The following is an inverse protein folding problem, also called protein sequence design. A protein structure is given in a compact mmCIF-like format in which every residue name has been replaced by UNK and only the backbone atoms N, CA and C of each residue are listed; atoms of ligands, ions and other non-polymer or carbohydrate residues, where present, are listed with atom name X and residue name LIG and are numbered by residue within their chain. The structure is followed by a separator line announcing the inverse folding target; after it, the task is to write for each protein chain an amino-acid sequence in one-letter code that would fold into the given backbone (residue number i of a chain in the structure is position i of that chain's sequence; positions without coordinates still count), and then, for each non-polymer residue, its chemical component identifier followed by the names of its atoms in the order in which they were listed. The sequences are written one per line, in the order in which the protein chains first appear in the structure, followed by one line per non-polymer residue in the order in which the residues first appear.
data_IF_753395843781
#
_entry.id   IF_753395843781
#
_cell.length_a   1.000
_cell.length_b   1.000
_cell.length_c   1.000
_cell.angle_alpha   90.00
_cell.angle_beta   90.00
_cell.angle_gamma   90.00
#
_symmetry.space_group_name_H-M   'P 1'
#
loop_
_entity.id
_entity.type
_entity.pdbx_description
1 polymer ?
#
# COMPACT_ATOMS: atom_id res chain seq x y z
N UNK A 1 43.50 -4.78 -0.20
CA UNK A 1 42.60 -5.02 0.86
C UNK A 1 41.90 -4.28 1.91
N UNK A 2 40.93 -3.30 1.14
CA UNK A 2 40.04 -2.30 2.44
C UNK A 2 39.43 -2.70 3.51
N UNK A 3 39.80 -2.83 4.67
CA UNK A 3 38.92 -2.82 5.93
C UNK A 3 37.59 -2.56 5.66
N UNK A 4 36.88 -3.57 5.84
CA UNK A 4 35.21 -3.24 5.80
C UNK A 4 34.51 -3.08 7.28
N UNK A 5 33.99 -1.88 7.21
CA UNK A 5 33.82 -1.76 8.33
C UNK A 5 32.13 -2.08 8.30
N UNK A 6 31.61 -2.07 9.62
CA UNK A 6 30.43 -2.50 10.51
C UNK A 6 30.37 -1.58 11.45
N UNK A 7 29.00 -1.06 11.49
CA UNK A 7 28.32 -0.03 12.14
C UNK A 7 27.18 -1.24 12.73
N UNK A 8 27.40 -0.87 14.20
CA UNK A 8 26.65 -1.56 15.44
C UNK A 8 25.56 -0.27 16.22
N UNK A 9 26.15 0.80 16.05
CA UNK A 9 24.94 1.41 16.19
C UNK A 9 23.76 2.47 15.27
N UNK A 10 22.65 2.29 16.12
CA UNK A 10 21.51 2.64 15.34
C UNK A 10 21.18 4.02 15.07
N UNK A 11 22.22 4.51 15.31
CA UNK A 11 22.48 6.24 15.40
C UNK A 11 22.38 6.83 14.19
N UNK A 12 21.82 7.30 13.94
CA UNK A 12 21.20 8.30 12.70
C UNK A 12 22.47 9.05 12.40
N UNK A 13 23.51 9.71 13.19
CA UNK A 13 24.41 10.63 13.28
C UNK A 13 25.58 9.96 12.77
N UNK A 14 25.53 8.76 13.41
CA UNK A 14 26.75 8.07 13.08
C UNK A 14 26.83 7.27 11.47
N UNK A 15 25.64 6.70 11.27
CA UNK A 15 25.35 6.34 9.83
C UNK A 15 25.87 7.61 8.96
N UNK A 16 25.15 8.90 9.00
CA UNK A 16 25.22 10.33 8.09
C UNK A 16 27.24 9.80 7.74
N UNK A 17 27.64 10.12 9.33
CA UNK A 17 28.61 10.54 9.29
C UNK A 17 29.79 9.51 8.30
N UNK A 18 29.56 8.32 8.54
CA UNK A 18 30.38 7.33 7.65
C UNK A 18 30.06 6.75 5.91
N UNK A 19 28.83 7.54 6.14
CA UNK A 19 27.95 7.94 4.39
C UNK A 19 29.07 8.53 3.59
N UNK A 20 30.00 9.95 4.73
CA UNK A 20 30.65 10.72 3.81
C UNK A 20 32.11 10.40 4.15
N UNK A 21 32.31 9.08 4.62
CA UNK A 21 34.19 8.53 4.17
C UNK A 21 33.60 7.65 3.34
N UNK A 22 33.14 6.78 3.30
CA UNK A 22 33.12 5.43 2.87
C UNK A 22 31.44 4.95 2.08
N UNK A 23 32.20 4.36 1.03
CA UNK A 23 31.12 4.07 -0.08
C UNK A 23 30.44 2.90 0.18
N UNK A 24 31.41 1.75 1.07
CA UNK A 24 30.68 0.52 1.43
C UNK A 24 30.51 0.49 2.95
N UNK A 25 29.55 -0.22 3.76
CA UNK A 25 30.00 -0.09 5.18
C UNK A 25 28.45 -1.18 5.14
N UNK A 26 28.71 -2.33 6.55
CA UNK A 26 27.60 -2.96 6.96
C UNK A 26 26.88 -2.86 7.91
N UNK A 27 25.33 -2.81 8.19
CA UNK A 27 24.77 -2.22 9.30
C UNK A 27 24.80 -3.75 9.84
N UNK A 28 25.48 -4.06 11.10
CA UNK A 28 25.13 -5.05 11.63
C UNK A 28 23.48 -5.43 12.37
N UNK A 29 22.74 -4.60 12.36
CA UNK A 29 21.23 -4.26 12.46
C UNK A 29 20.48 -4.45 11.08
N UNK A 30 19.15 -4.55 11.05
CA UNK A 30 18.75 -4.22 10.07
C UNK A 30 17.87 -3.25 10.35
N UNK A 31 18.22 -2.17 8.86
CA UNK A 31 17.47 -0.77 9.16
C UNK A 31 16.24 -0.33 8.51
N UNK A 32 15.52 -1.84 8.57
CA UNK A 32 13.93 -1.75 8.91
C UNK A 32 13.32 -2.49 9.54
N UNK A 33 14.36 -2.65 10.55
CA UNK A 33 13.92 -3.26 11.75
C UNK A 33 12.44 -2.46 12.29
N UNK A 34 11.39 -3.34 11.98
CA UNK A 34 9.81 -2.19 12.07
C UNK A 34 10.25 -1.90 13.83
N UNK A 35 9.74 -0.54 13.98
CA UNK A 35 9.57 0.57 15.49
C UNK A 35 8.58 -0.29 16.30
N UNK A 36 8.87 -1.14 17.32
CA UNK A 36 8.33 -2.06 18.23
C UNK A 36 7.03 -1.02 19.07
N UNK A 37 5.68 -1.07 17.95
CA UNK A 37 4.60 -0.51 18.76
C UNK A 37 4.32 -1.19 20.09
N UNK A 38 4.68 -1.86 20.41
CA UNK A 38 4.38 -2.74 21.78
C UNK A 38 4.93 -1.54 23.05
N UNK A 39 6.19 -1.14 22.66
CA UNK A 39 6.63 0.01 23.00
C UNK A 39 6.41 1.31 23.21
N UNK A 40 5.16 2.12 22.06
CA UNK A 40 4.33 2.92 22.33
C UNK A 40 3.50 2.13 23.43
N UNK A 41 3.19 2.37 24.63
CA UNK A 41 2.53 1.83 25.50
C UNK A 41 0.83 2.17 24.98
N UNK A 42 0.12 1.54 24.14
CA UNK A 42 -1.06 1.20 24.04
C UNK A 42 -1.46 0.32 25.27
N UNK A 43 -2.50 0.96 25.92
CA UNK A 43 -2.85 0.22 27.02
C UNK A 43 -4.58 -0.65 25.81
N UNK A 44 -4.15 -0.82 25.32
CA UNK A 44 -4.85 -1.74 24.40
C UNK A 44 -5.44 -3.59 24.90
N UNK A 45 -6.53 -3.30 25.78
CA UNK A 45 -6.89 -4.57 26.57
C UNK A 45 -6.99 -5.72 25.60
N UNK A 46 -6.57 -7.07 25.47
CA UNK A 46 -7.02 -7.89 24.12
C UNK A 46 -9.00 -7.90 23.81
N UNK A 47 -9.56 -7.60 24.74
CA UNK A 47 -11.23 -8.26 25.09
C UNK A 47 -11.95 -7.07 24.41
N UNK A 48 -11.33 -5.99 23.69
CA UNK A 48 -12.05 -4.69 23.04
C UNK A 48 -11.70 -4.87 21.73
N UNK A 49 -11.30 -6.01 20.93
CA UNK A 49 -11.52 -6.03 19.83
C UNK A 49 -13.04 -6.84 19.08
N UNK A 50 -13.69 -7.12 19.75
CA UNK A 50 -14.72 -7.40 19.05
C UNK A 50 -16.21 -6.52 19.42
N UNK A 51 -16.43 -5.55 19.61
CA UNK A 51 -17.20 -4.49 20.09
C UNK A 51 -17.26 -3.64 19.24
N UNK A 52 -17.70 -3.55 18.06
CA UNK A 52 -17.80 -2.61 17.12
C UNK A 52 -18.83 -1.69 18.10
N UNK A 53 -18.41 -0.38 18.71
CA UNK A 53 -19.22 0.66 19.06
C UNK A 53 -18.31 1.73 19.56
N UNK A 54 -18.11 3.29 18.71
CA UNK A 54 -18.06 3.97 19.08
C UNK A 54 -17.00 4.25 19.92
N UNK A 55 -15.27 4.66 19.88
CA UNK A 55 -14.44 4.76 20.38
C UNK A 55 -13.36 5.09 19.45
N UNK A 56 -13.35 6.25 18.55
CA UNK A 56 -11.66 6.51 17.80
C UNK A 56 -10.69 6.95 18.81
N UNK A 57 -9.93 5.64 18.67
CA UNK A 57 -8.31 5.99 17.99
C UNK A 57 -7.93 6.25 17.13
N UNK A 58 -8.21 7.47 17.21
CA UNK A 58 -7.84 8.62 15.45
C UNK A 58 -6.34 8.56 15.45
N UNK A 59 -5.70 7.26 14.76
CA UNK A 59 -4.41 6.85 14.17
C UNK A 59 -4.52 7.69 13.03
N UNK A 60 -3.78 9.40 13.25
CA UNK A 60 -3.93 9.55 11.89
C UNK A 60 -2.21 10.11 12.04
N UNK A 61 -1.97 10.27 10.67
CA UNK A 61 -0.63 9.71 10.29
C UNK A 61 -0.42 12.08 9.96
N UNK A 62 0.31 12.56 11.00
CA UNK A 62 0.51 13.86 11.11
C UNK A 62 1.80 14.05 10.19
N UNK A 63 2.39 13.46 9.43
CA UNK A 63 3.24 13.61 7.99
C UNK A 63 4.11 12.27 7.51
N UNK A 64 4.02 12.51 6.10
CA UNK A 64 4.55 11.35 4.88
C UNK A 64 5.83 12.30 4.78
N UNK A 65 6.84 11.32 4.04
CA UNK A 65 7.71 11.71 3.57
C UNK A 65 7.79 10.42 2.38
N UNK A 66 7.90 11.24 1.03
CA UNK A 66 8.43 10.27 -0.09
C UNK A 66 6.62 10.24 -1.23
N UNK A 67 6.82 8.99 -1.95
CA UNK A 67 5.76 8.85 -2.50
C UNK A 67 5.10 7.46 -2.20
N UNK A 68 3.64 8.10 -1.89
CA UNK A 68 2.80 6.95 -1.60
C UNK A 68 2.54 6.02 -2.75
N UNK A 69 2.39 4.74 -3.44
CA UNK A 69 2.11 3.51 -4.09
C UNK A 69 1.01 3.59 -4.93
N UNK A 70 -0.28 4.08 -3.73
CA UNK A 70 -1.85 4.09 -3.31
C UNK A 70 -1.93 5.49 -4.25
N UNK A 71 -1.48 6.21 -3.80
CA UNK A 71 -2.05 7.70 -4.62
C UNK A 71 -0.58 8.44 -6.09
N UNK A 72 0.57 8.31 -5.57
CA UNK A 72 1.30 8.85 -6.35
C UNK A 72 1.49 7.66 -7.52
N UNK A 73 0.87 6.40 -8.05
CA UNK A 73 1.59 5.56 -8.47
C UNK A 73 0.40 4.73 -9.42
N UNK A 74 0.36 4.54 -10.39
CA UNK A 74 -0.75 3.62 -10.68
C UNK A 74 -1.62 2.56 -10.18
N UNK A 75 -2.93 2.89 -9.51
CA UNK A 75 -3.22 2.26 -9.04
C UNK A 75 -4.52 1.87 -8.91
N UNK A 76 -5.35 0.36 -8.77
CA UNK A 76 -6.54 -0.04 -8.21
C UNK A 76 -7.67 0.62 -7.58
N UNK A 77 -8.73 0.72 -8.29
CA UNK A 77 -10.11 2.13 -7.83
C UNK A 77 -9.80 1.68 -5.62
N UNK A 78 -10.01 0.38 -5.76
CA UNK A 78 -10.36 -0.18 -4.61
C UNK A 78 -9.12 0.72 -3.44
N UNK A 79 -7.84 0.79 -3.85
CA UNK A 79 -6.48 0.87 -3.24
C UNK A 79 -6.49 2.79 -3.04
N UNK A 80 -7.67 3.05 -3.81
CA UNK A 80 -7.39 4.95 -3.82
C UNK A 80 -7.69 5.62 -2.53
N UNK A 81 -6.47 6.16 -2.52
CA UNK A 81 -6.38 6.84 -0.88
C UNK A 81 -7.04 8.46 -1.53
N UNK A 82 -7.34 8.98 -2.36
CA UNK A 82 -7.61 9.84 -3.06
C UNK A 82 -9.10 10.31 -2.82
N UNK A 83 -9.84 8.76 -2.80
CA UNK A 83 -11.07 8.00 -2.85
C UNK A 83 -11.56 7.23 -2.34
N UNK A 84 -11.34 7.49 -1.06
CA UNK A 84 -11.39 5.74 -0.03
C UNK A 84 -12.83 5.24 -0.58
N UNK A 85 -12.10 3.79 -0.06
CA UNK A 85 -13.11 2.80 -1.25
C UNK A 85 -14.58 2.71 -0.38
N UNK A 86 -14.67 2.62 0.57
CA UNK A 86 -15.59 2.55 1.80
C UNK A 86 -16.44 3.65 1.85
N UNK A 87 -16.16 4.69 1.40
CA UNK A 87 -16.42 6.63 1.88
C UNK A 87 -17.04 6.97 0.43
N UNK A 88 -16.63 6.74 -0.62
CA UNK A 88 -16.84 7.46 -2.02
C UNK A 88 -17.72 6.34 -2.97
N UNK A 89 -18.36 7.15 -3.10
CA UNK A 89 -18.85 6.17 -4.41
C UNK A 89 -18.19 5.53 -5.50
N UNK A 90 -18.52 4.02 -5.84
CA UNK A 90 -17.52 3.51 -6.70
C UNK A 90 -17.13 3.58 -8.12
N UNK A 91 -18.48 4.34 -8.69
CA UNK A 91 -18.11 5.01 -10.03
C UNK A 91 -17.05 6.29 -10.38
N UNK A 92 -16.57 6.98 -8.72
CA UNK A 92 -15.55 8.09 -8.81
C UNK A 92 -13.76 7.27 -8.97
N UNK A 93 -13.00 8.28 -9.79
CA UNK A 93 -11.97 7.82 -9.77
C UNK A 93 -10.92 8.96 -10.11
N UNK A 94 -9.61 8.39 -9.61
CA UNK A 94 -8.89 9.74 -9.53
C UNK A 94 -7.74 9.31 -10.91
N UNK A 95 -6.75 10.48 -11.44
CA UNK A 95 -6.15 10.09 -12.65
C UNK A 95 -5.30 8.81 -12.93
N UNK A 96 -5.32 8.05 -11.87
CA UNK A 96 -4.14 7.26 -11.40
C UNK A 96 -4.64 6.13 -11.22
N UNK A 97 -6.06 6.06 -11.12
CA UNK A 97 -6.72 4.99 -11.02
C UNK A 97 -6.83 3.95 -12.45
N UNK A 98 -7.14 2.71 -12.33
CA UNK A 98 -6.88 1.95 -13.46
C UNK A 98 -8.13 0.84 -12.40
N UNK A 99 -8.47 -0.04 -14.29
CA UNK A 99 -9.48 -0.82 -13.71
C UNK A 99 -8.88 -2.27 -13.16
N UNK A 100 -9.09 -3.00 -12.51
CA UNK A 100 -8.44 -4.26 -11.68
C UNK A 100 -8.59 -5.24 -12.71
N UNK A 101 -9.61 -5.30 -13.25
CA UNK A 101 -9.90 -6.54 -14.33
C UNK A 101 -9.33 -6.44 -15.64
N UNK A 102 -9.27 -5.36 -16.10
CA UNK A 102 -8.79 -4.73 -17.20
C UNK A 102 -7.36 -4.52 -17.13
N UNK A 103 -6.75 -4.67 -16.76
CA UNK A 103 -5.56 -3.55 -16.56
C UNK A 103 -5.44 -2.63 -17.20
N UNK A 104 -6.53 -1.39 -17.67
CA UNK A 104 -6.67 -0.36 -18.02
C UNK A 104 -6.84 0.56 -17.19
N UNK A 105 -6.18 2.02 -17.56
CA UNK A 105 -6.48 3.20 -16.87
C UNK A 105 -8.07 3.35 -16.95
N UNK A 106 -8.09 4.06 -15.35
CA UNK A 106 -9.71 4.19 -15.36
C UNK A 106 -10.35 5.52 -16.22
N UNK A 107 -12.10 5.56 -16.49
CA UNK A 107 -12.57 4.74 -16.86
C UNK A 107 -12.52 3.41 -17.64
N UNK A 108 -12.93 2.07 -17.26
CA UNK A 108 -13.02 1.11 -18.82
C UNK A 108 -14.53 0.61 -19.34
N UNK A 109 -14.74 0.02 -20.40
CA UNK A 109 -16.10 0.26 -21.13
C UNK A 109 -17.18 -0.61 -20.49
N UNK A 110 -16.48 -1.36 -19.06
CA UNK A 110 -17.71 -1.85 -18.15
C UNK A 110 -17.06 -1.37 -17.10
N UNK A 111 -16.80 0.04 -16.25
CA UNK A 111 -16.72 0.59 -15.95
C UNK A 111 -17.69 0.58 -14.51
N UNK A 112 -19.08 1.45 -15.06
CA UNK A 112 -20.65 1.45 -14.35
C UNK A 112 -21.54 0.47 -15.14
N UNK A 113 -20.57 -1.00 -15.75
CA UNK A 113 -21.86 -1.84 -16.05
C UNK A 113 -23.02 -2.07 -15.36
N UNK A 114 -24.34 -2.22 -15.73
CA UNK A 114 -25.62 -2.67 -14.57
C UNK A 114 -25.53 -4.22 -13.94
N UNK A 115 -24.54 -4.80 -14.32
CA UNK A 115 -24.21 -6.23 -14.35
C UNK A 115 -23.35 -6.63 -13.25
N UNK A 116 -22.45 -6.14 -13.81
CA UNK A 116 -21.30 -6.59 -13.49
C UNK A 116 -20.30 -5.08 -13.54
N UNK A 117 -20.27 -3.99 -13.38
CA UNK A 117 -19.53 -2.83 -12.58
C UNK A 117 -18.22 -3.26 -12.11
N UNK A 118 -17.35 -2.98 -12.97
CA UNK A 118 -15.89 -3.39 -12.82
C UNK A 118 -15.38 -2.52 -11.95
N UNK A 119 -15.81 -0.98 -11.49
CA UNK A 119 -15.38 -0.10 -10.53
C UNK A 119 -15.61 -0.42 -9.02
N UNK A 120 -16.34 -1.58 -8.88
CA UNK A 120 -16.34 -2.57 -7.61
C UNK A 120 -15.09 -3.83 -7.65
N UNK A 121 -14.54 -3.53 -8.42
CA UNK A 121 -13.79 -4.70 -8.55
C UNK A 121 -12.70 -4.36 -7.35
N UNK A 122 -12.66 -5.33 -6.40
CA UNK A 122 -11.54 -5.49 -5.47
C UNK A 122 -10.82 -7.15 -5.67
N UNK A 123 -9.38 -6.99 -5.52
CA UNK A 123 -9.07 -8.06 -5.09
C UNK A 123 -9.16 -9.01 -3.95
N UNK A 124 -10.11 -8.37 -2.91
CA UNK A 124 -10.10 -9.19 -1.90
C UNK A 124 -11.63 -9.76 -2.64
N UNK A 125 -11.93 -10.39 -3.17
CA UNK A 125 -13.46 -10.52 -3.57
C UNK A 125 -12.90 -11.42 -4.89
N UNK A 126 -13.20 -13.33 -4.45
CA UNK A 126 -13.14 -14.50 -5.61
C UNK A 126 -13.35 -14.03 -7.03
N UNK A 127 -14.65 -13.52 -6.75
CA UNK A 127 -15.23 -13.54 -8.05
C UNK A 127 -14.42 -12.56 -9.52
N UNK A 128 -14.07 -11.17 -8.43
CA UNK A 128 -13.18 -10.85 -9.47
C UNK A 128 -11.51 -11.31 -9.99
N UNK A 129 -11.25 -12.12 -9.18
CA UNK A 129 -9.89 -12.17 -9.41
C UNK A 129 -9.93 -13.82 -10.55
N UNK A 130 -11.20 -14.41 -10.35
CA UNK A 130 -11.60 -14.81 -11.72
C UNK A 130 -11.65 -14.23 -12.79
N UNK A 131 -12.20 -12.73 -12.79
CA UNK A 131 -12.77 -12.24 -13.95
C UNK A 131 -11.28 -11.73 -14.26
N UNK A 132 -10.60 -11.32 -13.85
CA UNK A 132 -9.51 -11.14 -14.48
C UNK A 132 -8.35 -12.11 -14.94
N UNK A 133 -8.67 -13.21 -14.66
CA UNK A 133 -7.87 -14.63 -15.27
C UNK A 133 -8.33 -14.76 -16.87
N UNK A 134 -9.81 -14.67 -16.31
CA UNK A 134 -10.59 -15.00 -17.98
C UNK A 134 -10.12 -13.67 -18.80
N UNK A 135 -10.10 -12.55 -18.73
CA UNK A 135 -9.77 -11.34 -19.27
C UNK A 135 -8.08 -11.43 -19.95
N UNK A 136 -7.29 -12.09 -18.81
CA UNK A 136 -5.74 -12.14 -19.40
C UNK A 136 -5.74 -13.52 -20.24
N UNK A 137 -6.51 -14.25 -20.09
CA UNK A 137 -6.29 -15.67 -21.54
C UNK A 137 -6.86 -15.37 -22.70
N UNK A 138 -8.01 -14.01 -22.67
CA UNK A 138 -9.06 -14.14 -23.92
C UNK A 138 -8.01 -13.00 -24.95
N UNK A 139 -7.59 -11.54 -23.58
CA UNK A 139 -6.50 -10.71 -24.02
C UNK A 139 -5.09 -11.53 -25.11
N UNK A 140 -4.75 -13.09 -24.63
CA UNK A 140 -3.49 -13.40 -25.07
C UNK A 140 -3.64 -13.99 -26.16
N UNK A 141 -5.31 -14.65 -26.51
CA UNK A 141 -5.65 -15.17 -27.55
C UNK A 141 -6.03 -14.55 -28.99
N UNK A 142 -6.06 -13.26 -28.94
CA UNK A 142 -5.90 -12.09 -30.03
C UNK A 142 -4.71 -11.76 -30.18
N UNK A 143 -3.44 -12.02 -29.72
CA UNK A 143 -1.82 -11.29 -30.51
C UNK A 143 -1.56 -12.50 -30.87
#
# INVERSE_FOLDING_TARGET
MKPMLCLNSKSSLDIKSIKEVEDCFILDFDPFESIDLTKLSLNINPSDAFAASDGTSDLCVIAEKGQVACRDYPHSRHLCVDLPFETTPHENYCKLCFCYVCDSAAPCKYWTDLELAHCNASEHVGDWTYQRKLRKQTSAEFK
#
